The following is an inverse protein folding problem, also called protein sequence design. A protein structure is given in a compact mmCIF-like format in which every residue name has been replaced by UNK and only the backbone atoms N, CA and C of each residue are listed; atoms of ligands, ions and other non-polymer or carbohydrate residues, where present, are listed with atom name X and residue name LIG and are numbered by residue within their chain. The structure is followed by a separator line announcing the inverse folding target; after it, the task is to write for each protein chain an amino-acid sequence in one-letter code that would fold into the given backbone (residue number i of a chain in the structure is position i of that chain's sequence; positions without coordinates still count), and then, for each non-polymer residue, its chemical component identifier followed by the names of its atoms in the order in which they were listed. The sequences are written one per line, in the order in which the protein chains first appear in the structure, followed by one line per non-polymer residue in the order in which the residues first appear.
data_IF_204634238648
#
_entry.id   IF_204634238648
#
_cell.length_a   1.000
_cell.length_b   1.000
_cell.length_c   1.000
_cell.angle_alpha   90.00
_cell.angle_beta   90.00
_cell.angle_gamma   90.00
#
_symmetry.space_group_name_H-M   'P 1'
#
loop_
_entity.id
_entity.type
_entity.pdbx_description
1 polymer ?
#
# COMPACT_ATOMS: atom_id res chain seq x y z
N UNK A 1 -13.61 -13.62 -1.11
CA UNK A 1 -12.94 -12.43 -0.88
C UNK A 1 -12.84 -11.43 -2.26
N UNK A 2 -13.22 -10.36 -2.51
CA UNK A 2 -12.75 -9.60 -3.98
C UNK A 2 -11.79 -9.16 -2.67
N UNK A 3 -10.51 -8.87 -3.52
CA UNK A 3 -9.28 -7.92 -2.90
C UNK A 3 -9.62 -6.50 -3.06
N UNK A 4 -9.42 -5.16 -2.01
CA UNK A 4 -9.73 -4.41 -2.23
C UNK A 4 -8.77 -3.22 -2.46
N UNK A 5 -9.09 -2.41 -3.16
CA UNK A 5 -7.27 -1.20 -3.48
C UNK A 5 -6.88 -1.15 -2.09
N UNK A 6 -6.05 -0.86 -2.34
CA UNK A 6 -4.25 -0.56 -1.35
C UNK A 6 -5.13 1.57 -1.05
N UNK A 7 -5.38 1.89 0.07
CA UNK A 7 -5.02 3.31 0.26
C UNK A 7 -4.13 4.06 -0.50
N UNK A 8 -4.42 5.01 -0.66
CA UNK A 8 -3.00 5.95 -1.54
C UNK A 8 -2.30 6.91 -0.19
N UNK A 9 -2.46 7.01 1.20
CA UNK A 9 -1.61 7.42 1.97
C UNK A 9 -0.87 6.71 2.04
N UNK A 10 -1.01 4.89 2.46
CA UNK A 10 -0.20 3.69 2.33
C UNK A 10 0.25 3.52 1.34
N UNK A 11 -0.14 3.11 0.09
CA UNK A 11 0.76 3.17 -0.78
C UNK A 11 2.16 4.80 -1.09
N UNK A 12 1.82 5.81 -0.61
CA UNK A 12 2.86 6.66 -1.02
C UNK A 12 3.88 6.34 0.68
N UNK A 13 3.68 5.79 1.46
CA UNK A 13 4.73 5.69 2.63
C UNK A 13 5.64 4.20 2.15
N UNK A 14 4.34 3.64 1.81
CA UNK A 14 4.98 1.91 1.38
C UNK A 14 6.28 2.40 0.12
N UNK A 15 6.04 3.27 -1.04
CA UNK A 15 6.83 3.94 -1.72
C UNK A 15 8.16 4.33 -1.19
N UNK A 16 7.53 5.16 -0.20
CA UNK A 16 8.62 6.03 0.26
C UNK A 16 10.03 5.26 1.28
N UNK A 17 9.03 4.42 2.57
CA UNK A 17 9.92 2.97 2.67
C UNK A 17 11.08 2.28 1.75
N UNK A 18 9.99 1.90 0.47
CA UNK A 18 11.64 1.09 -0.27
C UNK A 18 12.47 2.10 -0.94
N UNK A 19 12.02 3.25 -1.31
CA UNK A 19 13.35 4.56 -1.86
C UNK A 19 14.45 5.12 -0.88
N UNK A 20 14.19 4.93 -0.01
CA UNK A 20 14.66 5.27 1.59
C UNK A 20 15.91 4.03 1.48
N UNK A 21 15.40 3.25 0.79
CA UNK A 21 16.81 1.62 1.34
C UNK A 21 17.48 1.70 -0.20
N UNK A 22 17.47 2.98 -0.99
CA UNK A 22 18.18 3.24 -1.93
C UNK A 22 18.89 4.24 -1.91
N UNK A 23 20.41 3.72 -2.55
CA UNK A 23 21.43 4.62 -2.21
C UNK A 23 21.10 5.35 -3.59
N UNK A 24 20.53 6.70 -3.52
CA UNK A 24 20.65 7.79 -4.62
C UNK A 24 21.47 9.12 -4.15
N UNK A 25 22.40 9.01 -5.13
CA UNK A 25 23.23 9.93 -5.10
C UNK A 25 22.27 11.54 -4.82
N UNK A 26 22.49 12.48 -4.51
CA UNK A 26 21.77 14.03 -4.10
C UNK A 26 22.30 15.04 -4.99
N UNK A 27 22.04 15.08 -5.91
CA UNK A 27 22.86 16.46 -7.05
C UNK A 27 22.12 17.61 -6.38
N UNK A 28 22.70 18.75 -5.90
CA UNK A 28 22.46 20.19 -5.81
C UNK A 28 20.79 20.93 -6.39
N UNK A 29 20.90 20.40 -7.35
CA UNK A 29 19.45 20.57 -8.32
C UNK A 29 18.43 20.27 -8.25
N UNK A 30 18.25 19.91 -6.99
CA UNK A 30 17.02 19.79 -6.00
C UNK A 30 16.91 20.17 -4.91
N UNK A 31 15.60 20.49 -4.83
CA UNK A 31 15.32 21.48 -3.56
C UNK A 31 14.94 20.89 -2.00
N UNK A 32 15.01 19.52 -2.08
CA UNK A 32 15.02 18.49 -1.30
C UNK A 32 15.71 17.30 -1.26
N UNK A 33 15.99 16.41 -0.55
CA UNK A 33 16.10 14.52 -0.61
C UNK A 33 14.70 13.84 -1.29
N UNK A 34 13.72 13.81 -0.66
CA UNK A 34 11.86 13.79 -0.75
C UNK A 34 12.05 14.07 -2.44
N UNK A 35 11.92 15.53 -2.62
CA UNK A 35 12.00 15.12 -4.13
C UNK A 35 12.96 14.71 -5.08
N UNK A 36 14.52 14.64 -4.34
CA UNK A 36 15.30 13.51 -5.32
C UNK A 36 15.38 12.35 -5.63
N UNK A 37 14.89 11.59 -4.27
CA UNK A 37 14.19 10.51 -4.08
C UNK A 37 12.61 9.60 -4.90
N UNK A 38 11.87 10.80 -5.29
CA UNK A 38 10.75 10.69 -5.99
C UNK A 38 10.90 10.81 -7.23
N UNK A 39 11.74 12.05 -7.88
CA UNK A 39 12.10 11.54 -9.14
C UNK A 39 13.06 11.10 -9.64
N UNK A 40 13.82 10.10 -9.03
CA UNK A 40 14.73 8.69 -9.01
C UNK A 40 13.52 7.56 -9.18
N UNK A 41 12.61 7.42 -8.37
CA UNK A 41 11.55 6.41 -8.44
C UNK A 41 10.58 6.45 -9.67
N UNK A 42 10.26 7.75 -10.16
CA UNK A 42 9.96 8.01 -11.53
C UNK A 42 10.70 7.48 -12.44
N UNK A 43 11.67 7.82 -12.68
CA UNK A 43 12.59 7.35 -13.49
C UNK A 43 12.81 6.25 -13.81
N UNK A 44 12.64 5.45 -12.32
CA UNK A 44 12.59 3.69 -12.48
C UNK A 44 11.80 3.08 -12.60
N UNK A 45 10.51 3.73 -12.29
CA UNK A 45 9.09 2.96 -12.88
C UNK A 45 9.06 3.48 -14.62
N UNK A 46 9.38 4.27 -15.06
CA UNK A 46 9.34 4.80 -16.93
C UNK A 46 10.05 3.24 -17.26
N UNK A 47 11.43 3.44 -16.58
CA UNK A 47 12.31 2.03 -17.40
C UNK A 47 11.54 1.01 -17.09
N UNK A 48 10.88 0.68 -15.79
CA UNK A 48 10.44 -0.57 -15.69
C UNK A 48 9.14 -0.75 -16.34
N UNK A 49 7.89 0.37 -17.38
CA UNK A 49 7.06 0.16 -18.19
C UNK A 49 7.53 0.40 -19.52
N UNK A 50 8.75 0.61 -19.59
CA UNK A 50 9.19 0.79 -21.38
C UNK A 50 10.05 -0.95 -21.42
N UNK A 51 10.13 -2.47 -20.37
CA UNK A 51 10.18 -3.32 -21.02
C UNK A 51 9.14 -4.45 -21.28
N UNK A 52 9.44 -5.80 -21.32
CA UNK A 52 8.72 -6.41 -21.86
C UNK A 52 7.74 -7.16 -21.19
N UNK A 53 7.08 -7.20 -20.80
CA UNK A 53 5.82 -7.80 -19.95
C UNK A 53 6.35 -9.35 -19.44
N UNK A 54 6.42 -9.23 -17.85
CA UNK A 54 6.87 -10.25 -17.12
C UNK A 54 5.48 -10.98 -16.56
N UNK A 55 5.67 -12.09 -17.56
CA UNK A 55 4.57 -12.95 -17.46
C UNK A 55 3.86 -13.74 -16.10
N UNK A 56 5.13 -14.00 -15.44
CA UNK A 56 4.98 -14.61 -14.22
C UNK A 56 5.20 -13.17 -13.04
N UNK A 57 4.63 -11.95 -13.24
CA UNK A 57 4.95 -10.95 -12.17
C UNK A 57 3.19 -11.51 -11.62
N UNK A 58 2.80 -11.50 -10.00
CA UNK A 58 2.11 -11.56 -9.78
C UNK A 58 1.76 -10.90 -8.55
N UNK A 59 0.68 -9.97 -7.80
CA UNK A 59 0.19 -9.70 -6.71
C UNK A 59 0.57 -10.56 -5.88
N UNK A 60 0.92 -10.28 -4.45
CA UNK A 60 1.42 -11.11 -3.10
C UNK A 60 -0.01 -11.59 -2.68
N UNK A 61 -0.35 -13.01 -3.11
CA UNK A 61 -1.28 -13.94 -2.34
C UNK A 61 -1.68 -14.16 -0.86
N UNK A 62 -0.61 -13.95 -0.14
CA UNK A 62 -0.56 -14.61 1.44
C UNK A 62 -2.18 -13.95 2.38
N UNK A 63 -1.73 -12.62 2.00
CA UNK A 63 -3.24 -11.57 2.99
C UNK A 63 -3.47 -10.17 2.02
N UNK A 64 -4.36 -10.04 2.92
CA UNK A 64 -4.82 -8.47 2.38
C UNK A 64 -5.35 -7.83 4.11
N UNK A 65 -4.57 -6.75 4.77
CA UNK A 65 -5.05 -5.74 5.52
C UNK A 65 -5.98 -5.46 5.41
N UNK A 66 -7.11 -5.61 6.24
CA UNK A 66 -8.67 -5.27 6.47
C UNK A 66 -8.70 -3.71 6.80
N UNK A 67 -7.60 -2.90 7.15
CA UNK A 67 -7.91 -1.63 7.46
C UNK A 67 -7.57 -0.54 6.53
N UNK A 68 -6.05 -1.12 5.31
CA UNK A 68 -6.10 -0.58 4.51
C UNK A 68 -5.62 -1.50 2.89
N UNK A 69 -5.93 -2.15 2.80
CA UNK A 69 -5.64 -3.26 1.52
C UNK A 69 -4.79 -3.65 1.09
N UNK A 70 -3.44 -3.52 1.74
CA UNK A 70 -1.62 -3.36 1.59
C UNK A 70 -2.40 -5.18 1.38
N UNK A 71 -1.42 -5.56 0.53
CA UNK A 71 -1.14 -7.31 0.50
C UNK A 71 0.65 -7.67 1.06
N UNK A 72 0.68 -8.57 1.98
CA UNK A 72 1.29 -8.91 2.48
C UNK A 72 1.98 -10.77 2.45
N UNK A 73 3.05 -11.35 2.64
CA UNK A 73 3.08 -12.84 3.01
C UNK A 73 2.27 -13.35 3.76
N UNK A 74 2.04 -14.46 3.92
CA UNK A 74 1.23 -15.36 4.57
C UNK A 74 2.22 -16.25 6.00
N UNK A 75 2.22 -15.82 6.99
CA UNK A 75 2.79 -16.22 8.14
C UNK A 75 3.24 -17.69 7.93
N UNK A 76 4.28 -18.05 7.47
CA UNK A 76 4.70 -19.98 7.71
C UNK A 76 4.13 -20.43 8.92
N UNK A 77 3.99 -20.16 9.91
CA UNK A 77 3.60 -20.80 11.50
C UNK A 77 2.69 -20.49 12.19
N UNK A 78 2.04 -21.77 12.50
CA UNK A 78 0.47 -21.91 12.79
C UNK A 78 -0.26 -21.20 13.55
N UNK A 79 -1.52 -21.23 13.94
CA UNK A 79 -2.81 -20.26 14.28
C UNK A 79 -2.53 -18.60 13.78
N UNK A 80 -2.72 -18.73 12.29
CA UNK A 80 -3.00 -17.12 11.52
C UNK A 80 -4.47 -16.79 11.78
N UNK A 81 -4.72 -16.02 13.01
CA UNK A 81 -6.08 -15.65 13.19
C UNK A 81 -6.69 -14.66 12.04
N UNK A 82 -7.59 -15.46 10.97
CA UNK A 82 -8.25 -14.15 9.83
C UNK A 82 -8.79 -13.05 10.50
N UNK A 83 -8.82 -12.79 11.87
CA UNK A 83 -9.32 -11.56 12.14
C UNK A 83 -8.76 -10.55 12.16
N UNK A 84 -7.31 -10.59 12.78
CA UNK A 84 -6.29 -9.84 12.53
C UNK A 84 -5.04 -9.22 11.57
N UNK A 85 -5.61 -9.36 10.02
CA UNK A 85 -4.60 -8.50 9.54
C UNK A 85 -4.75 -7.97 9.42
N UNK A 86 -3.28 -7.25 9.93
CA UNK A 86 -3.17 -5.92 9.59
C UNK A 86 -1.56 -5.75 8.89
N UNK A 87 -1.41 -5.03 8.31
CA UNK A 87 0.34 -4.50 7.76
C UNK A 87 1.11 -4.02 8.85
N UNK A 88 2.17 -4.03 8.76
CA UNK A 88 3.07 -3.10 9.44
C UNK A 88 2.63 -1.90 9.75
N UNK A 89 2.02 -0.84 8.47
CA UNK A 89 1.71 -0.05 8.43
C UNK A 89 0.47 0.56 9.37
N UNK A 90 -0.11 -0.31 9.48
CA UNK A 90 -1.42 -0.57 10.88
C UNK A 90 -1.86 -1.13 11.50
N UNK A 91 -0.44 -2.29 12.08
CA UNK A 91 -0.52 -2.45 13.23
C UNK A 91 -0.25 -1.38 14.33
N UNK A 92 -0.82 -1.63 15.64
CA UNK A 92 -0.68 -0.84 16.62
C UNK A 92 -1.57 0.39 16.67
N UNK A 93 -1.92 0.80 15.35
CA UNK A 93 -3.07 1.49 14.88
C UNK A 93 -4.78 0.95 14.88
N UNK A 94 -5.24 1.45 16.39
CA UNK A 94 -6.62 0.51 16.66
C UNK A 94 -7.10 0.88 15.59
N UNK A 95 -7.86 -0.36 14.51
CA UNK A 95 -8.83 -0.26 13.68
C UNK A 95 -10.05 0.83 13.70
N UNK A 96 -9.99 1.80 12.76
CA UNK A 96 -11.54 2.78 12.96
C UNK A 96 -12.21 1.86 13.46
N UNK A 97 -13.38 2.01 14.50
CA UNK A 97 -14.37 1.27 14.76
C UNK A 97 -15.02 0.89 13.35
N UNK A 98 -15.67 0.04 12.89
CA UNK A 98 -16.18 -0.48 11.83
C UNK A 98 -17.57 -0.34 12.46
N UNK A 99 -18.05 1.04 13.05
CA UNK A 99 -19.09 0.85 13.74
C UNK A 99 -20.33 0.63 12.62
N UNK A 100 -21.61 0.31 12.96
CA UNK A 100 -22.90 -0.29 12.29
C UNK A 100 -23.06 0.43 12.36
N UNK A 101 -23.65 0.89 10.86
CA UNK A 101 -24.22 1.80 9.91
C UNK A 101 -24.94 1.10 8.87
N UNK A 102 -25.94 0.29 8.89
CA UNK A 102 -27.08 -0.43 8.19
C UNK A 102 -28.06 0.62 8.88
N UNK A 103 -28.17 2.21 8.31
CA UNK A 103 -29.34 2.91 9.00
C UNK A 103 -29.98 3.71 7.92
N UNK A 104 -31.16 3.10 7.29
CA UNK A 104 -32.33 4.51 6.36
C UNK A 104 -31.83 5.43 5.51
N UNK A 105 -32.12 4.74 4.13
CA UNK A 105 -32.49 5.94 3.32
C UNK A 105 -33.94 6.42 3.81
N UNK A 106 -34.05 7.95 4.40
CA UNK A 106 -35.55 8.49 4.13
C UNK A 106 -35.23 9.52 2.81
N UNK A 107 -36.17 9.63 2.35
CA UNK A 107 -36.68 10.10 1.37
C UNK A 107 -36.55 11.62 1.69
N UNK A 108 -36.32 12.21 0.80
CA UNK A 108 -36.79 13.77 0.71
C UNK A 108 -37.24 14.29 -1.15
N UNK A 109 -38.44 14.29 -1.14
CA UNK A 109 -38.76 14.47 -2.10
C UNK A 109 -38.88 16.46 -2.04
N UNK A 110 -38.13 16.86 -3.71
CA UNK A 110 -38.62 18.21 -4.11
C UNK A 110 -38.70 18.23 -5.82
#
# INVERSE_FOLDING_TARGET
PALQRTRVEVQIVSLLAVLERWNIPLPRAHCCPYHAYALHGIRVLRKMSGRNCIRTFKPMDGFQCLSCGMLGEAPEDLEYDESRRLCSFCEGVRAPDQGAGAGAALVADA
#
